data_IF_073891638633
#
_entry.id   IF_073891638633
#
_cell.length_a   1.000
_cell.length_b   1.000
_cell.length_c   1.000
_cell.angle_alpha   90.00
_cell.angle_beta   90.00
_cell.angle_gamma   90.00
#
_symmetry.space_group_name_H-M   'P 1'
#
loop_
_entity.id
_entity.type
_entity.pdbx_description
1 polymer ?
#
# COMPACT_ATOMS: atom_id res chain seq x y z
N UNK A 1 -4.49 18.27 -15.99
CA UNK A 1 -4.89 17.35 -14.88
C UNK A 1 -5.80 15.97 -15.87
N UNK A 2 -4.98 14.70 -15.35
CA UNK A 2 -5.84 13.45 -15.24
C UNK A 2 -4.94 12.59 -14.69
N UNK A 3 -5.19 12.43 -13.27
CA UNK A 3 -4.77 11.07 -12.65
C UNK A 3 -6.00 10.48 -13.23
N UNK A 4 -5.07 9.56 -14.10
CA UNK A 4 -5.32 8.45 -15.22
C UNK A 4 -5.55 6.99 -13.26
N UNK A 5 -6.87 7.49 -12.66
CA UNK A 5 -7.01 6.27 -11.86
C UNK A 5 -7.30 5.21 -12.66
N UNK A 6 -6.69 4.18 -11.96
CA UNK A 6 -6.70 2.70 -12.52
C UNK A 6 -8.11 2.31 -12.52
N UNK A 7 -9.06 1.63 -13.23
CA UNK A 7 -9.99 1.33 -13.68
C UNK A 7 -9.79 -0.09 -13.30
N UNK A 8 -10.67 -0.26 -11.75
CA UNK A 8 -10.48 -1.55 -11.12
C UNK A 8 -11.73 -2.32 -11.55
N UNK A 9 -11.52 -3.54 -11.92
CA UNK A 9 -12.58 -4.40 -12.05
C UNK A 9 -13.48 -4.45 -10.81
N UNK A 10 -14.94 -4.51 -11.01
CA UNK A 10 -15.87 -5.26 -9.29
C UNK A 10 -15.97 -6.62 -9.98
N UNK A 11 -16.33 -7.30 -9.27
CA UNK A 11 -17.07 -8.58 -9.25
C UNK A 11 -18.60 -8.11 -9.70
N UNK A 12 -19.07 -7.07 -9.14
CA UNK A 12 -20.57 -6.73 -9.85
C UNK A 12 -20.44 -5.22 -9.59
N UNK A 13 -20.82 -4.93 -11.20
CA UNK A 13 -21.43 -3.42 -11.48
C UNK A 13 -19.67 -2.84 -12.39
N UNK A 14 -20.03 -1.36 -12.69
CA UNK A 14 -19.51 -0.85 -13.31
C UNK A 14 -17.77 -0.70 -12.39
N UNK A 15 -16.42 -0.67 -13.53
CA UNK A 15 -15.34 -0.05 -13.09
C UNK A 15 -15.63 1.13 -12.40
N UNK A 16 -14.71 0.74 -11.43
CA UNK A 16 -14.43 2.29 -10.45
C UNK A 16 -12.73 2.67 -10.46
N UNK A 17 -13.00 4.01 -10.55
CA UNK A 17 -11.48 4.44 -10.68
C UNK A 17 -11.02 4.25 -9.33
N UNK A 18 -9.70 4.18 -9.16
CA UNK A 18 -9.58 4.07 -7.30
C UNK A 18 -8.45 5.50 -7.48
N UNK A 19 -8.01 5.63 -6.33
CA UNK A 19 -6.92 6.60 -6.27
C UNK A 19 -5.73 6.19 -6.19
N UNK A 20 -4.81 5.98 -6.69
CA UNK A 20 -3.80 5.10 -6.95
C UNK A 20 -2.08 6.41 -7.27
N UNK A 21 -1.45 5.76 -6.45
CA UNK A 21 -0.17 6.50 -7.58
C UNK A 21 1.17 5.73 -7.22
N UNK A 22 2.16 5.63 -8.42
CA UNK A 22 3.52 4.77 -7.56
C UNK A 22 4.62 5.59 -7.00
N UNK A 23 4.51 4.48 -5.98
CA UNK A 23 5.14 4.78 -5.26
C UNK A 23 6.63 3.89 -4.54
N UNK A 24 7.75 4.56 -4.69
CA UNK A 24 9.07 4.23 -4.23
C UNK A 24 9.13 3.57 -3.00
N UNK A 25 9.27 2.23 -2.25
CA UNK A 25 9.65 1.85 -1.38
C UNK A 25 10.73 1.28 -1.29
N UNK A 26 11.44 1.67 -0.19
CA UNK A 26 12.80 1.38 -0.07
C UNK A 26 13.57 1.17 1.47
N UNK A 27 13.52 -0.67 1.51
CA UNK A 27 13.68 -1.21 2.51
C UNK A 27 15.22 -1.44 2.95
N UNK A 28 15.39 -2.77 4.19
CA UNK A 28 16.72 -2.51 4.19
C UNK A 28 17.38 -3.81 3.28
N UNK A 29 16.69 -3.94 2.62
CA UNK A 29 17.32 -5.30 1.63
C UNK A 29 16.92 -5.48 -0.17
N UNK A 30 15.83 -4.33 -0.15
CA UNK A 30 15.54 -4.07 -1.67
C UNK A 30 14.86 -2.66 -1.71
N UNK A 31 14.82 -2.54 -3.11
CA UNK A 31 13.62 -1.54 -3.59
C UNK A 31 12.71 -1.56 -4.52
N UNK A 32 11.74 -1.46 -4.08
CA UNK A 32 10.52 -1.81 -4.91
C UNK A 32 9.38 -0.72 -5.24
N UNK A 33 8.84 -0.61 -6.70
CA UNK A 33 7.97 -0.05 -7.27
C UNK A 33 7.04 -0.46 -7.44
N UNK A 34 5.79 0.59 -6.35
CA UNK A 34 4.35 -0.37 -6.20
C UNK A 34 2.97 0.66 -6.61
N UNK A 35 2.20 0.26 -7.13
CA UNK A 35 1.29 1.12 -7.70
C UNK A 35 0.69 1.34 -6.16
N UNK A 36 0.07 1.97 -5.21
CA UNK A 36 -0.46 2.01 -3.71
C UNK A 36 -1.76 2.81 -4.17
N UNK A 37 -2.13 2.57 -3.28
CA UNK A 37 -3.90 3.37 -3.19
C UNK A 37 -3.85 4.21 -1.98
N UNK A 38 -4.54 5.74 -2.38
CA UNK A 38 -4.51 6.64 -1.49
C UNK A 38 -5.72 6.15 -0.94
N UNK A 39 -5.83 5.65 0.47
CA UNK A 39 -7.44 5.93 1.13
C UNK A 39 -7.24 6.34 2.74
N UNK A 40 -8.11 7.22 2.43
CA UNK A 40 -8.43 8.18 3.62
C UNK A 40 -9.14 7.32 4.80
N UNK A 41 -9.66 6.55 4.18
CA UNK A 41 -10.28 5.79 5.45
C UNK A 41 -9.37 4.86 6.07
N UNK A 42 -8.10 4.44 5.83
CA UNK A 42 -7.34 3.73 6.64
C UNK A 42 -6.48 4.77 7.47
N UNK A 43 -6.06 4.24 8.55
CA UNK A 43 -6.06 4.74 10.26
C UNK A 43 -4.31 4.36 9.95
N UNK A 44 -3.79 3.37 9.21
CA UNK A 44 -2.44 2.86 9.01
C UNK A 44 -2.11 2.59 7.28
N UNK A 45 -0.97 2.37 7.05
CA UNK A 45 -0.70 2.35 5.72
C UNK A 45 -0.21 0.81 5.85
N UNK A 46 -0.30 -0.39 5.08
CA UNK A 46 -0.48 -1.61 5.02
C UNK A 46 -0.14 -2.13 3.43
N UNK A 47 1.20 -2.91 3.69
CA UNK A 47 2.25 -3.78 2.78
C UNK A 47 1.85 -4.97 3.02
N UNK A 48 1.29 -5.53 1.50
CA UNK A 48 1.65 -7.28 1.18
C UNK A 48 2.57 -7.66 2.22
N UNK A 49 2.60 -8.82 2.84
CA UNK A 49 3.32 -9.84 3.75
C UNK A 49 4.60 -10.04 2.52
N UNK A 50 4.46 -10.15 1.07
CA UNK A 50 5.39 -10.58 0.53
C UNK A 50 6.46 -9.51 -0.05
N UNK A 51 5.59 -8.60 0.03
CA UNK A 51 6.30 -7.41 0.24
C UNK A 51 7.16 -6.73 0.49
N UNK A 52 6.60 -6.79 2.27
CA UNK A 52 7.43 -6.70 3.40
C UNK A 52 8.53 -7.67 3.42
N UNK A 53 8.96 -9.04 2.92
CA UNK A 53 9.34 -9.84 3.29
C UNK A 53 10.83 -9.37 2.52
N UNK A 54 10.08 -8.87 0.95
CA UNK A 54 11.00 -8.84 -0.16
C UNK A 54 11.93 -7.42 0.41
N UNK A 55 11.35 -6.32 0.79
CA UNK A 55 12.18 -4.94 1.10
C UNK A 55 12.86 -5.86 2.57
N UNK A 56 13.18 -6.48 2.98
CA UNK A 56 14.13 -7.44 4.24
C UNK A 56 13.36 -6.49 5.21
N UNK A 57 11.73 -6.20 5.83
CA UNK A 57 11.30 -5.89 7.17
C UNK A 57 11.33 -6.61 8.03
N UNK A 58 11.21 -6.39 9.48
CA UNK A 58 11.37 -7.58 10.61
C UNK A 58 9.56 -7.25 11.15
N UNK A 59 9.30 -8.71 9.92
CA UNK A 59 8.16 -9.14 10.38
C UNK A 59 7.74 -9.67 12.01
N UNK A 60 9.10 -9.94 12.82
CA UNK A 60 8.50 -10.75 13.97
C UNK A 60 8.44 -9.94 15.45
N UNK A 61 8.47 -8.49 15.21
CA UNK A 61 8.28 -7.28 15.96
C UNK A 61 6.99 -7.09 15.90
N UNK A 62 6.31 -6.19 16.98
CA UNK A 62 5.14 -5.59 17.15
C UNK A 62 4.10 -6.02 16.53
N UNK A 63 3.77 -7.17 16.91
CA UNK A 63 2.70 -8.10 16.14
C UNK A 63 1.22 -7.27 16.83
N UNK A 64 0.16 -7.21 16.18
CA UNK A 64 -0.86 -6.78 16.65
C UNK A 64 -1.97 -7.24 15.57
N UNK A 65 -3.39 -7.22 15.73
CA UNK A 65 -4.27 -7.83 15.17
C UNK A 65 -4.83 -6.24 14.35
N UNK A 66 -4.99 -5.90 13.10
CA UNK A 66 -5.49 -5.16 12.59
C UNK A 66 -6.91 -4.87 12.06
N UNK A 67 -8.15 -4.00 12.42
CA UNK A 67 -9.10 -4.01 11.80
C UNK A 67 -9.62 -3.65 10.31
N UNK A 68 -10.81 -4.79 9.97
CA UNK A 68 -11.27 -3.80 8.94
C UNK A 68 -12.82 -4.43 8.33
N UNK A 69 -13.76 -4.52 7.37
CA UNK A 69 -15.00 -4.31 6.63
C UNK A 69 -14.91 -6.21 6.85
N UNK A 70 -14.05 -7.04 6.90
CA UNK A 70 -14.16 -8.35 6.73
C UNK A 70 -13.18 -8.63 8.11
N UNK A 71 -13.50 -7.92 9.12
CA UNK A 71 -12.82 -8.93 10.64
C UNK A 71 -11.47 -8.30 11.01
N UNK A 72 -11.07 -8.91 12.13
CA UNK A 72 -9.42 -8.67 12.52
C UNK A 72 -8.23 -9.48 11.23
N UNK A 73 -7.12 -9.01 11.14
CA UNK A 73 -6.05 -9.98 10.74
C UNK A 73 -4.67 -9.52 11.05
N UNK A 74 -3.84 -10.70 11.94
CA UNK A 74 -2.56 -10.72 12.31
C UNK A 74 -1.66 -9.68 11.07
N UNK A 75 -0.88 -8.96 11.79
CA UNK A 75 0.01 -7.82 11.26
C UNK A 75 1.63 -7.79 11.91
N UNK A 76 2.04 -6.94 11.70
CA UNK A 76 3.56 -6.83 12.28
C UNK A 76 3.76 -5.25 11.78
N UNK A 77 4.18 -4.70 12.74
CA UNK A 77 4.62 -3.35 12.45
C UNK A 77 6.40 -2.57 12.10
N UNK A 78 6.72 -2.24 11.24
CA UNK A 78 7.48 -1.93 10.71
C UNK A 78 8.03 -0.33 10.15
N UNK A 79 9.06 -0.04 9.91
CA UNK A 79 9.06 1.48 9.11
C UNK A 79 10.14 1.11 7.76
N UNK A 80 9.56 1.80 7.06
CA UNK A 80 9.75 2.01 5.46
C UNK A 80 10.35 3.21 4.87
N UNK A 81 11.29 3.58 4.39
CA UNK A 81 11.30 4.38 3.57
C UNK A 81 10.87 4.50 2.29
N UNK A 82 9.51 5.74 1.79
CA UNK A 82 8.98 6.11 1.11
C UNK A 82 9.80 7.05 -0.15
N UNK A 83 9.67 6.97 -1.45
CA UNK A 83 9.76 8.40 -2.71
C UNK A 83 8.54 8.28 -3.48
N UNK A 84 7.68 8.76 -2.95
CA UNK A 84 7.25 9.57 -4.35
C UNK A 84 7.77 10.29 -5.62
N UNK A 85 7.26 9.73 -6.18
CA UNK A 85 8.15 10.69 -7.63
C UNK A 85 7.45 12.33 -7.30
N UNK A 86 7.61 12.90 -7.85
CA UNK A 86 7.03 14.57 -8.34
C UNK A 86 6.29 14.87 -10.07
N UNK A 87 5.82 15.27 -9.94
CA UNK A 87 5.28 15.79 -10.92
C UNK A 87 3.90 15.07 -11.39
N UNK A 88 3.12 14.63 -10.77
CA UNK A 88 1.67 14.11 -10.23
C UNK A 88 0.89 15.21 -10.20
N UNK A 89 1.32 15.90 -9.52
CA UNK A 89 0.61 17.80 -8.84
C UNK A 89 0.96 18.87 -10.20
N UNK A 90 -0.20 18.62 -11.04
CA UNK A 90 -0.19 20.22 -11.80
C UNK A 90 -1.55 20.35 -11.48
#
# INVERSE_FOLDING_TARGET
>A
MNFKYKALPRKNGPPRKTPTIPVTFIGPSDVIDIVSILDSGADISVLPLEVGQQLGLDLTKNKGPCGGVGGEVDTAEDHVRVKIAQGHEN
#
